data_IF_139668316321
#
_entry.id   IF_139668316321
#
_cell.length_a   1.000
_cell.length_b   1.000
_cell.length_c   1.000
_cell.angle_alpha   90.00
_cell.angle_beta   90.00
_cell.angle_gamma   90.00
#
_symmetry.space_group_name_H-M   'P 1'
#
loop_
_entity.id
_entity.type
_entity.pdbx_description
1 polymer ?
#
# COMPACT_ATOMS: atom_id res chain seq x y z
N UNK A 1 4.42 24.87 -5.24
CA UNK A 1 3.31 24.06 -4.98
C UNK A 1 3.73 22.75 -5.24
N UNK A 2 4.38 21.53 -4.94
CA UNK A 2 5.11 19.99 -5.55
C UNK A 2 3.74 19.28 -5.46
N UNK A 3 3.71 18.69 -6.53
CA UNK A 3 2.53 17.89 -6.54
C UNK A 3 3.02 16.18 -5.82
N UNK A 4 1.85 15.64 -5.42
CA UNK A 4 2.09 14.20 -5.08
C UNK A 4 2.80 13.37 -5.92
N UNK A 5 3.82 12.84 -5.19
CA UNK A 5 4.79 11.92 -5.90
C UNK A 5 3.50 10.90 -7.02
N UNK A 6 3.42 11.00 -7.58
CA UNK A 6 2.38 9.83 -8.31
C UNK A 6 3.29 8.45 -8.17
N UNK A 7 2.27 7.60 -7.67
CA UNK A 7 2.86 6.08 -7.60
C UNK A 7 3.83 6.23 -9.00
N UNK A 8 5.23 5.75 -8.54
CA UNK A 8 5.68 5.41 -9.99
C UNK A 8 5.06 4.88 -11.08
N UNK A 9 5.00 4.93 -12.49
CA UNK A 9 3.47 4.49 -13.58
C UNK A 9 4.21 3.34 -14.09
N UNK A 10 5.65 2.84 -13.73
CA UNK A 10 6.35 2.03 -14.45
C UNK A 10 6.26 0.72 -14.19
N UNK A 11 5.35 0.33 -12.84
CA UNK A 11 5.06 -1.76 -13.31
C UNK A 11 3.63 -1.44 -12.58
N UNK A 12 2.32 -1.03 -13.27
CA UNK A 12 0.75 -1.32 -13.07
C UNK A 12 0.81 -2.86 -12.16
N UNK A 13 1.32 -4.08 -12.64
CA UNK A 13 1.01 -5.26 -12.60
C UNK A 13 2.19 -5.72 -11.31
N UNK A 14 2.87 -4.95 -10.76
CA UNK A 14 3.53 -4.96 -9.00
C UNK A 14 2.89 -4.15 -8.33
N UNK A 15 2.02 -3.38 -8.41
CA UNK A 15 0.95 -3.22 -7.55
C UNK A 15 -0.12 -3.64 -7.61
N UNK A 16 -0.47 -4.33 -8.37
CA UNK A 16 -1.51 -5.33 -8.16
C UNK A 16 -1.26 -6.63 -7.96
N UNK A 17 -0.11 -7.14 -7.78
CA UNK A 17 0.65 -8.27 -7.15
C UNK A 17 0.84 -7.87 -5.74
N UNK A 18 1.25 -7.31 -5.59
CA UNK A 18 1.34 -6.50 -4.05
C UNK A 18 -0.53 -7.00 -3.06
N UNK A 19 -1.46 -6.00 -4.19
CA UNK A 19 -2.44 -6.15 -3.40
C UNK A 19 -3.38 -7.72 -3.94
N UNK A 20 -2.95 -8.13 -4.56
CA UNK A 20 -3.45 -9.89 -4.75
C UNK A 20 -3.02 -10.86 -3.39
N UNK A 21 -1.52 -10.54 -3.46
CA UNK A 21 -0.85 -11.32 -2.16
C UNK A 21 -1.26 -10.71 -0.55
N UNK A 22 -1.74 -9.42 -0.24
CA UNK A 22 -2.22 -8.85 0.35
C UNK A 22 -3.95 -9.62 0.77
N UNK A 23 -4.53 -9.85 -0.14
CA UNK A 23 -6.02 -10.49 -0.04
C UNK A 23 -5.62 -11.91 0.37
N UNK A 24 -4.96 -12.52 -0.02
CA UNK A 24 -4.42 -14.14 0.13
C UNK A 24 -3.93 -14.48 1.39
N UNK A 25 -3.32 -12.94 1.70
CA UNK A 25 -2.87 -13.27 3.30
C UNK A 25 -3.84 -13.44 4.46
N UNK A 26 -4.79 -12.03 4.12
CA UNK A 26 -6.13 -11.85 5.02
C UNK A 26 -7.32 -12.95 4.82
N UNK A 27 -7.31 -14.12 3.74
CA UNK A 27 -8.44 -15.22 3.45
C UNK A 27 -7.03 -16.25 4.22
N UNK A 28 -6.16 -16.14 4.81
CA UNK A 28 -5.03 -17.12 5.62
C UNK A 28 -4.55 -18.38 3.97
N UNK A 29 -4.77 -17.58 2.79
CA UNK A 29 -4.32 -18.40 1.47
C UNK A 29 -2.69 -18.40 1.74
N UNK A 30 -1.95 -19.24 2.22
CA UNK A 30 -0.43 -19.11 2.50
C UNK A 30 -0.18 -20.20 0.86
N UNK A 31 -1.17 -21.23 0.35
CA UNK A 31 -0.81 -21.51 -1.00
C UNK A 31 -0.91 -21.17 -2.11
N UNK A 32 -1.37 -19.95 -2.50
CA UNK A 32 -1.82 -18.88 -3.19
C UNK A 32 -0.87 -18.31 -3.34
N UNK A 33 -0.49 -17.83 -1.65
CA UNK A 33 1.01 -16.94 -1.68
C UNK A 33 1.68 -17.32 -2.47
N UNK A 34 2.39 -18.54 -1.92
CA UNK A 34 3.48 -19.27 -2.39
C UNK A 34 3.73 -19.77 -3.71
N UNK A 35 2.38 -20.33 -4.30
CA UNK A 35 2.23 -20.26 -5.43
C UNK A 35 2.60 -18.54 -6.50
N UNK A 36 2.06 -18.05 -6.54
CA UNK A 36 2.03 -16.28 -6.67
C UNK A 36 3.52 -15.92 -7.20
N UNK A 37 4.29 -16.31 -5.50
CA UNK A 37 5.98 -15.65 -5.27
C UNK A 37 6.93 -16.63 -6.43
N UNK A 38 6.47 -18.00 -6.11
CA UNK A 38 7.71 -18.99 -7.01
C UNK A 38 7.45 -18.69 -8.12
N UNK A 39 5.87 -18.11 -9.18
CA UNK A 39 6.48 -17.89 -10.14
C UNK A 39 6.97 -16.70 -10.72
N UNK A 40 7.10 -15.53 -9.95
CA UNK A 40 7.92 -14.61 -9.90
C UNK A 40 9.75 -14.64 -10.42
N UNK A 41 10.12 -14.16 -11.47
CA UNK A 41 11.51 -14.58 -11.40
C UNK A 41 12.14 -12.77 -10.63
N UNK A 42 13.45 -12.81 -10.62
CA UNK A 42 14.05 -11.57 -9.80
C UNK A 42 13.52 -10.29 -9.85
N UNK A 43 13.48 -9.71 -11.39
CA UNK A 43 13.00 -8.67 -11.83
C UNK A 43 11.45 -8.10 -11.39
N UNK A 44 10.70 -9.26 -11.23
CA UNK A 44 9.46 -8.85 -11.05
C UNK A 44 9.43 -9.44 -9.66
N UNK A 45 10.36 -9.86 -8.53
CA UNK A 45 10.23 -9.65 -7.26
C UNK A 45 10.87 -8.40 -6.87
N UNK A 46 11.60 -7.93 -7.59
CA UNK A 46 12.01 -6.51 -7.14
C UNK A 46 11.10 -5.64 -7.14
N UNK A 47 10.56 -5.48 -8.14
CA UNK A 47 9.50 -4.52 -8.85
C UNK A 47 8.21 -4.85 -7.78
N UNK A 48 8.13 -5.75 -7.19
CA UNK A 48 6.86 -6.55 -6.15
C UNK A 48 7.45 -5.70 -5.00
N UNK A 49 9.26 -5.83 -4.35
CA UNK A 49 9.32 -5.28 -3.43
C UNK A 49 8.92 -3.86 -3.11
N UNK A 50 9.87 -2.93 -4.54
CA UNK A 50 9.46 -1.71 -4.67
C UNK A 50 8.12 -0.94 -4.52
N UNK A 51 7.08 -1.81 -5.05
CA UNK A 51 5.31 -1.41 -4.92
C UNK A 51 5.30 -1.64 -3.62
N UNK A 52 5.74 -2.36 -2.86
CA UNK A 52 5.00 -2.69 -1.33
C UNK A 52 5.61 -1.90 -0.24
N UNK A 53 7.17 -1.41 -0.69
CA UNK A 53 7.76 0.00 -0.22
C UNK A 53 7.09 1.17 -0.25
N UNK A 54 6.68 1.12 -1.85
CA UNK A 54 5.99 2.58 -2.31
C UNK A 54 4.23 2.55 -1.61
N UNK A 55 3.59 1.19 -1.38
CA UNK A 55 2.54 1.44 -0.73
C UNK A 55 2.03 1.33 0.47
N UNK A 56 3.44 1.04 1.22
CA UNK A 56 3.53 1.52 2.60
C UNK A 56 3.79 2.82 3.03
N UNK A 57 4.28 3.10 2.05
CA UNK A 57 4.72 4.38 2.77
C UNK A 57 3.62 5.63 2.15
N UNK A 58 2.92 5.25 1.21
CA UNK A 58 1.51 5.71 0.65
C UNK A 58 0.21 5.79 1.93
N UNK A 59 0.37 4.34 2.24
CA UNK A 59 -0.61 4.68 3.47
C UNK A 59 -0.11 4.88 4.68
N UNK A 60 1.03 4.93 5.16
CA UNK A 60 1.59 5.46 6.02
C UNK A 60 1.24 7.13 6.58
N UNK A 61 1.07 7.70 4.85
CA UNK A 61 1.03 9.07 5.40
C UNK A 61 -0.63 9.49 5.14
N UNK A 62 -1.20 8.46 4.38
CA UNK A 62 -2.52 9.03 4.82
C UNK A 62 -3.07 7.98 6.31
N UNK A 63 -2.75 7.73 6.64
CA UNK A 63 -2.99 7.20 8.55
C UNK A 63 -2.60 8.33 8.91
N UNK A 64 -1.59 9.37 9.10
CA UNK A 64 -1.02 10.52 9.57
C UNK A 64 -2.31 11.60 9.14
N UNK A 65 -2.33 11.69 7.99
CA UNK A 65 -3.17 13.03 7.49
C UNK A 65 -4.64 12.75 8.19
N UNK A 66 -5.14 11.23 8.58
CA UNK A 66 -6.54 11.15 8.62
C UNK A 66 -6.25 11.08 10.72
N UNK A 67 -5.64 10.86 11.20
CA UNK A 67 -5.51 11.29 12.27
C UNK A 67 -5.36 12.36 12.96
N UNK A 68 -5.07 13.03 12.20
CA UNK A 68 -4.71 14.98 11.95
C UNK A 68 -6.35 15.56 11.71
N UNK A 69 -6.83 14.83 10.71
CA UNK A 69 -8.26 15.31 10.57
C UNK A 69 -9.32 14.86 11.71
N UNK A 70 -9.12 13.67 11.90
CA UNK A 70 -10.40 13.63 13.04
C UNK A 70 -10.14 14.17 14.43
N UNK A 71 -8.69 14.65 14.96
CA UNK A 71 -8.30 14.94 16.23
C UNK A 71 -8.77 16.32 15.73
N UNK A 72 -9.20 17.30 14.62
CA UNK A 72 -9.18 18.92 14.29
C UNK A 72 -10.53 18.31 14.24
N UNK A 73 -11.22 17.60 13.65
CA UNK A 73 -12.55 17.87 13.97
C UNK A 73 -13.36 17.53 15.41
N UNK A 74 -12.67 17.06 15.99
CA UNK A 74 -12.94 16.00 17.57
C UNK A 74 -12.75 17.75 18.42
N UNK A 75 -11.73 18.62 18.09
CA UNK A 75 -11.48 19.36 18.95
C UNK A 75 -12.54 20.75 18.35
N UNK A 76 -12.84 20.62 17.33
CA UNK A 76 -14.02 21.58 16.96
C UNK A 76 -15.02 21.66 17.31
N UNK A 77 -15.51 20.57 17.87
CA UNK A 77 -16.82 20.06 18.33
C UNK A 77 -17.25 20.23 19.85
N UNK A 78 -15.35 19.98 20.00
CA UNK A 78 -15.62 20.63 21.75
C UNK A 78 -15.66 22.21 22.16
N UNK A 79 -15.11 22.88 21.42
CA UNK A 79 -15.47 24.37 21.51
C UNK A 79 -16.93 25.04 21.54
N UNK A 80 -17.80 24.24 21.01
CA UNK A 80 -19.09 25.25 20.94
C UNK A 80 -19.87 24.64 22.03
#
# INVERSE_FOLDING_TARGET
MTTPSPLPDDAPKAYQDVNALIVALANHDLTGVRTMLNAMDSEEIEALTKAHSASWAAQTMLFRRLGGEINRSTNLTTEG
#
